data_IF_328745239985
#
_entry.id   IF_328745239985
#
_cell.length_a   1.000
_cell.length_b   1.000
_cell.length_c   1.000
_cell.angle_alpha   90.00
_cell.angle_beta   90.00
_cell.angle_gamma   90.00
#
_symmetry.space_group_name_H-M   'P 1'
#
loop_
_entity.id
_entity.type
_entity.pdbx_description
1 polymer ?
#
# COMPACT_ATOMS: atom_id res chain seq x y z
N UNK A 1 17.88 -8.81 -33.15
CA UNK A 1 16.94 -9.29 -32.44
C UNK A 1 17.55 -8.43 -31.06
N UNK A 2 17.10 -7.03 -30.42
CA UNK A 2 17.25 -6.81 -29.44
C UNK A 2 16.34 -7.13 -28.34
N UNK A 3 15.89 -7.72 -26.86
CA UNK A 3 15.09 -7.21 -25.95
C UNK A 3 14.48 -5.72 -26.09
N UNK A 4 12.91 -5.76 -26.18
CA UNK A 4 12.58 -4.16 -25.94
C UNK A 4 11.73 -4.65 -25.16
N UNK A 5 10.64 -5.17 -24.54
CA UNK A 5 10.00 -4.98 -23.45
C UNK A 5 10.37 -6.03 -22.38
N UNK A 6 10.73 -5.51 -21.32
CA UNK A 6 10.94 -6.45 -19.92
C UNK A 6 10.14 -6.04 -19.02
N UNK A 7 9.57 -7.03 -18.21
CA UNK A 7 8.98 -6.98 -16.93
C UNK A 7 9.91 -7.27 -15.74
N UNK A 8 10.02 -6.54 -14.75
CA UNK A 8 10.46 -6.13 -13.56
C UNK A 8 9.94 -6.83 -12.23
N UNK A 9 10.01 -7.59 -11.50
CA UNK A 9 9.61 -8.42 -10.80
C UNK A 9 10.55 -8.58 -9.24
N UNK A 10 10.96 -7.50 -8.43
CA UNK A 10 11.78 -7.14 -7.51
C UNK A 10 10.79 -6.41 -6.67
N UNK A 11 11.30 -6.41 -4.73
CA UNK A 11 11.26 -6.05 -4.29
C UNK A 11 11.34 -4.01 -4.28
N UNK A 12 11.03 -3.75 -3.43
CA UNK A 12 11.03 -2.00 -3.86
C UNK A 12 12.24 -1.67 -3.99
N UNK A 13 12.97 -1.98 -2.50
CA UNK A 13 14.66 -2.19 -1.92
C UNK A 13 15.15 -1.92 -3.65
N UNK A 14 15.01 -3.24 -4.81
CA UNK A 14 15.92 -3.64 -5.47
C UNK A 14 15.45 -2.52 -6.61
N UNK A 15 14.87 -2.01 -6.93
CA UNK A 15 14.34 -1.32 -7.69
C UNK A 15 15.40 -0.16 -8.75
N UNK A 16 16.47 0.71 -7.54
CA UNK A 16 17.18 1.37 -7.92
C UNK A 16 18.67 0.40 -8.47
N UNK A 17 18.55 -0.66 -7.83
CA UNK A 17 20.04 -1.50 -8.42
C UNK A 17 19.50 -2.03 -9.45
N UNK A 18 18.07 -2.42 -10.08
CA UNK A 18 18.02 -2.91 -11.25
C UNK A 18 18.17 -1.98 -12.17
N UNK A 19 17.67 -0.87 -11.85
CA UNK A 19 18.28 0.46 -13.06
C UNK A 19 19.34 0.81 -13.31
N UNK A 20 20.31 1.16 -12.28
CA UNK A 20 21.29 1.42 -12.05
C UNK A 20 22.36 0.35 -12.83
N UNK A 21 21.81 -1.08 -12.73
CA UNK A 21 22.75 -2.08 -13.38
C UNK A 21 22.33 -1.83 -15.42
N UNK A 22 21.21 -1.64 -15.11
CA UNK A 22 20.19 -1.45 -16.52
C UNK A 22 20.92 -0.23 -17.25
N UNK A 23 21.58 0.89 -16.86
CA UNK A 23 21.98 2.25 -17.24
C UNK A 23 23.35 2.01 -17.42
N UNK A 24 24.47 1.23 -16.62
CA UNK A 24 25.71 0.96 -16.90
C UNK A 24 25.68 -0.48 -18.42
N UNK A 25 24.99 -0.72 -18.45
CA UNK A 25 25.10 -2.02 -19.49
C UNK A 25 24.30 -1.26 -21.02
N UNK A 26 23.79 0.32 -21.25
CA UNK A 26 22.83 0.82 -22.16
C UNK A 26 22.22 0.53 -22.33
N UNK A 27 20.66 -0.29 -21.58
CA UNK A 27 19.84 -0.76 -21.51
C UNK A 27 18.52 0.26 -20.67
N UNK A 28 19.21 1.88 -20.60
CA UNK A 28 17.71 2.51 -20.73
C UNK A 28 18.46 3.52 -21.61
N UNK A 29 17.63 3.22 -22.58
CA UNK A 29 17.65 3.64 -24.02
C UNK A 29 16.07 3.42 -24.28
N UNK A 30 15.73 4.60 -25.01
CA UNK A 30 14.60 5.04 -25.92
C UNK A 30 14.48 3.55 -26.59
N UNK A 31 14.93 2.76 -27.03
CA UNK A 31 14.75 1.41 -27.31
C UNK A 31 13.99 0.52 -26.44
N UNK A 32 14.15 0.57 -25.04
CA UNK A 32 13.64 -0.45 -24.22
C UNK A 32 12.55 0.00 -23.31
N UNK A 33 11.36 -1.00 -22.94
CA UNK A 33 10.12 -0.45 -22.26
C UNK A 33 10.40 -1.27 -21.01
N UNK A 34 10.18 -0.73 -19.63
CA UNK A 34 10.60 -1.30 -18.43
C UNK A 34 9.15 -1.34 -17.79
N UNK A 35 8.44 -2.47 -17.49
CA UNK A 35 7.02 -2.13 -16.42
C UNK A 35 7.45 -3.15 -15.31
N UNK A 36 7.20 -2.70 -14.19
CA UNK A 36 7.78 -2.82 -12.82
C UNK A 36 6.33 -3.44 -12.06
N UNK A 37 6.08 -4.70 -11.90
CA UNK A 37 5.26 -5.22 -10.97
C UNK A 37 5.01 -4.74 -9.83
N UNK A 38 6.02 -4.03 -8.81
CA UNK A 38 5.45 -3.63 -7.33
C UNK A 38 4.66 -2.20 -7.41
N UNK A 39 4.06 -2.68 -6.39
CA UNK A 39 3.11 -1.40 -6.34
C UNK A 39 3.64 -0.25 -5.81
N UNK A 40 4.80 -0.16 -5.39
CA UNK A 40 5.28 0.64 -4.44
C UNK A 40 6.59 1.64 -5.34
N UNK A 41 6.62 1.32 -6.62
CA UNK A 41 7.43 1.88 -7.40
C UNK A 41 7.36 3.23 -8.06
N UNK A 42 5.70 3.92 -7.30
CA UNK A 42 5.58 5.42 -7.22
C UNK A 42 6.57 6.10 -5.99
N UNK A 43 6.60 5.26 -4.92
CA UNK A 43 7.34 5.64 -3.82
C UNK A 43 9.19 6.09 -4.26
N UNK A 44 9.33 5.37 -5.23
CA UNK A 44 10.76 5.46 -5.51
C UNK A 44 11.32 6.57 -6.04
N UNK A 45 12.40 7.64 -5.83
CA UNK A 45 12.81 8.66 -6.60
C UNK A 45 14.08 7.88 -7.92
N UNK A 46 13.37 8.32 -8.97
CA UNK A 46 13.83 8.00 -10.08
C UNK A 46 14.17 8.66 -11.17
N UNK A 47 15.27 10.06 -10.86
CA UNK A 47 15.22 11.31 -11.07
C UNK A 47 16.50 11.18 -11.96
N UNK A 48 17.94 9.96 -11.19
CA UNK A 48 18.55 9.76 -11.71
C UNK A 48 18.69 8.65 -13.17
N UNK A 49 17.40 8.02 -13.55
CA UNK A 49 16.77 7.53 -14.36
C UNK A 49 16.09 7.94 -15.95
N UNK A 50 15.55 9.09 -15.79
CA UNK A 50 14.32 9.91 -16.44
C UNK A 50 15.37 10.60 -17.93
N UNK A 51 16.82 10.17 -17.74
CA UNK A 51 16.94 11.24 -18.97
C UNK A 51 17.72 10.06 -20.20
N UNK A 52 17.27 8.89 -20.17
CA UNK A 52 17.66 7.82 -20.95
C UNK A 52 16.32 7.78 -22.27
N UNK A 53 15.48 8.21 -21.83
CA UNK A 53 14.29 8.22 -23.33
C UNK A 53 13.98 7.12 -22.82
N UNK A 54 14.25 6.20 -21.71
CA UNK A 54 13.40 4.57 -22.11
C UNK A 54 12.04 4.73 -21.54
N UNK A 55 10.98 3.98 -21.87
CA UNK A 55 9.22 4.22 -21.39
C UNK A 55 9.53 3.21 -19.40
N UNK A 56 9.11 4.24 -18.34
CA UNK A 56 9.20 3.50 -17.16
C UNK A 56 7.71 3.33 -16.78
N UNK A 57 7.48 1.97 -16.76
CA UNK A 57 5.43 2.16 -16.19
C UNK A 57 5.37 0.87 -15.07
N UNK A 58 4.79 1.15 -14.21
CA UNK A 58 3.57 0.14 -13.25
C UNK A 58 2.88 0.75 -12.61
N UNK A 59 2.01 -0.08 -11.63
CA UNK A 59 0.66 0.63 -10.74
C UNK A 59 1.01 1.65 -9.76
N UNK A 60 0.09 2.00 -9.52
CA UNK A 60 -0.29 3.05 -8.57
C UNK A 60 -1.54 2.53 -7.47
N UNK A 61 -1.46 2.28 -6.83
CA UNK A 61 -3.03 2.33 -5.97
C UNK A 61 -3.60 3.43 -5.52
N UNK A 62 -2.61 4.10 -4.86
CA UNK A 62 -2.07 5.29 -3.94
C UNK A 62 -2.52 6.92 -4.60
N UNK A 63 -3.48 6.82 -4.64
CA UNK A 63 -4.16 8.39 -4.64
C UNK A 63 -3.48 9.53 -4.01
N UNK A 64 -2.28 9.93 -4.27
CA UNK A 64 -1.46 11.10 -3.40
C UNK A 64 -2.22 12.53 -3.79
N UNK A 65 -2.78 12.47 -4.63
CA UNK A 65 -4.14 13.61 -5.07
C UNK A 65 -4.81 14.08 -4.33
N UNK A 66 -5.94 12.79 -4.04
CA UNK A 66 -7.07 12.63 -3.17
C UNK A 66 -6.90 13.43 -2.18
N UNK A 67 -7.94 14.34 -1.57
CA UNK A 67 -8.24 15.31 -0.62
C UNK A 67 -7.88 14.11 0.63
N UNK A 68 -8.65 13.45 0.94
CA UNK A 68 -9.07 12.04 1.86
C UNK A 68 -6.93 11.60 2.31
N UNK A 69 -6.51 11.61 1.04
CA UNK A 69 -4.94 11.09 1.99
C UNK A 69 -4.57 12.31 2.34
N UNK A 70 -4.04 13.75 1.41
CA UNK A 70 -3.85 14.75 1.99
C UNK A 70 -4.52 15.19 3.53
N UNK A 71 -5.48 15.20 3.71
CA UNK A 71 -6.26 15.04 5.31
C UNK A 71 -5.27 14.22 5.99
N UNK A 72 -5.25 12.53 5.61
CA UNK A 72 -4.51 11.78 6.73
C UNK A 72 -2.99 11.76 7.17
N UNK A 73 -2.27 12.49 5.65
CA UNK A 73 -1.24 12.38 6.05
C UNK A 73 -0.65 13.42 6.86
N UNK A 74 -1.50 14.94 6.70
CA UNK A 74 -1.36 15.91 7.63
C UNK A 74 -1.85 15.42 8.93
N UNK A 75 -2.76 15.05 9.47
CA UNK A 75 -2.93 14.41 10.73
C UNK A 75 -1.68 13.34 11.69
N UNK A 76 -1.71 12.83 10.25
CA UNK A 76 -0.39 11.87 10.64
C UNK A 76 0.98 12.73 10.89
N UNK A 77 1.64 14.03 10.64
CA UNK A 77 2.65 14.42 10.48
C UNK A 77 2.33 15.58 12.02
N UNK A 78 1.04 16.14 12.36
CA UNK A 78 0.82 16.70 13.21
C UNK A 78 0.24 15.83 14.56
N UNK A 79 0.47 14.20 14.66
CA UNK A 79 0.54 13.55 15.31
C UNK A 79 1.37 13.69 17.01
N UNK A 80 1.11 13.83 17.79
CA UNK A 80 2.84 14.36 18.71
C UNK A 80 3.16 12.72 18.93
N UNK A 81 4.24 13.37 19.82
CA UNK A 81 5.50 12.19 19.50
C UNK A 81 5.01 10.82 20.29
N UNK A 82 4.78 9.21 19.62
CA UNK A 82 4.66 8.15 20.13
C UNK A 82 5.37 8.03 21.36
N UNK A 83 6.74 8.33 21.53
CA UNK A 83 7.72 8.21 22.46
C UNK A 83 8.78 8.74 22.55
N UNK A 84 9.56 8.56 23.16
CA UNK A 84 10.72 9.68 23.63
C UNK A 84 11.66 9.35 22.29
N UNK A 85 11.94 10.37 21.13
CA UNK A 85 12.68 10.10 20.15
C UNK A 85 11.94 9.32 18.87
N UNK A 86 10.39 9.64 18.73
CA UNK A 86 10.07 9.79 17.86
C UNK A 86 10.86 11.00 16.81
N UNK A 87 10.94 10.39 15.70
CA UNK A 87 11.10 11.13 14.75
C UNK A 87 10.24 11.28 13.48
N UNK A 88 9.11 10.60 13.43
CA UNK A 88 8.02 10.82 11.93
C UNK A 88 8.52 10.24 11.99
N UNK A 89 7.42 9.35 10.42
CA UNK A 89 7.67 8.89 9.60
C UNK A 89 7.68 9.15 8.08
N UNK A 90 8.78 8.96 7.67
CA UNK A 90 8.71 9.60 5.96
C UNK A 90 7.57 10.11 5.14
N UNK A 91 7.41 11.08 3.81
CA UNK A 91 5.96 11.11 3.09
C UNK A 91 6.56 9.95 2.59
N UNK A 92 7.65 9.52 2.15
CA UNK A 92 7.89 7.88 1.32
C UNK A 92 7.43 6.60 2.16
N UNK A 93 7.32 6.97 3.15
CA UNK A 93 7.06 5.52 4.09
C UNK A 93 5.46 5.80 4.49
N UNK A 94 4.77 6.51 4.26
CA UNK A 94 3.30 7.15 4.16
C UNK A 94 2.80 6.58 3.08
N UNK A 95 3.47 6.86 2.16
CA UNK A 95 2.88 6.76 0.60
C UNK A 95 3.16 5.15 0.53
N UNK A 96 3.71 4.35 0.85
CA UNK A 96 3.73 3.33 1.05
C UNK A 96 2.35 2.16 0.58
N UNK A 97 2.40 1.33 0.26
CA UNK A 97 0.82 0.51 -1.07
C UNK A 97 0.58 0.26 0.75
N UNK A 98 1.49 -0.51 1.11
CA UNK A 98 1.14 -1.71 2.94
C UNK A 98 0.29 -0.91 3.71
N UNK A 99 1.06 0.54 3.78
CA UNK A 99 0.35 1.65 4.90
C UNK A 99 -1.03 2.08 4.54
N UNK A 100 -1.35 2.13 3.26
CA UNK A 100 -2.61 2.64 2.58
C UNK A 100 -3.45 1.75 3.01
N UNK A 101 -3.39 0.14 2.34
CA UNK A 101 -4.10 -0.94 2.70
C UNK A 101 -4.50 -1.37 3.96
N UNK A 102 -3.37 -0.84 4.56
CA UNK A 102 -3.83 -1.29 6.55
C UNK A 102 -4.95 -0.23 7.12
N UNK A 103 -4.91 0.88 6.72
CA UNK A 103 -5.58 1.65 6.82
C UNK A 103 -6.97 1.71 6.51
N UNK A 104 -7.08 1.35 5.22
CA UNK A 104 -8.00 0.99 4.75
C UNK A 104 -9.09 -0.57 4.95
N UNK A 105 -7.80 -1.18 5.61
CA UNK A 105 -8.78 -2.41 6.05
C UNK A 105 -8.99 -2.09 7.57
N UNK A 106 -8.44 -1.74 8.17
CA UNK A 106 -8.89 -0.70 9.69
C UNK A 106 -10.37 -0.07 9.11
N UNK A 107 -10.40 1.14 8.14
CA UNK A 107 -11.48 1.58 8.16
C UNK A 107 -12.92 0.71 7.55
N UNK A 108 -12.64 -0.24 6.72
CA UNK A 108 -13.69 -1.06 6.40
C UNK A 108 -14.39 -2.43 7.53
N UNK A 109 -13.11 -2.40 8.16
CA UNK A 109 -13.27 -3.49 9.38
C UNK A 109 -14.62 -2.61 10.54
N UNK A 110 -13.98 -1.11 11.05
CA UNK A 110 -14.72 -0.83 11.95
C UNK A 110 -16.15 0.02 11.65
N UNK A 111 -16.44 0.13 9.60
CA UNK A 111 -17.70 0.16 9.16
C UNK A 111 -18.51 -1.44 9.21
N UNK A 112 -17.71 -1.84 9.12
CA UNK A 112 -18.79 -3.47 9.23
C UNK A 112 -18.94 -3.90 10.62
N UNK A 113 -18.54 -3.67 11.56
CA UNK A 113 -18.83 -3.78 12.55
C UNK A 113 -20.03 -2.57 13.01
N UNK A 114 -19.74 -1.08 12.98
CA UNK A 114 -20.67 -0.19 13.39
C UNK A 114 -22.03 -0.83 12.45
N UNK A 115 -21.69 -1.07 11.46
CA UNK A 115 -23.42 -1.44 10.58
C UNK A 115 -24.13 -2.51 11.23
N UNK A 116 -23.22 -3.61 11.46
CA UNK A 116 -23.77 -4.99 11.95
C UNK A 116 -24.38 -4.76 13.56
N UNK A 117 -23.51 -3.89 14.59
CA UNK A 117 -24.34 -3.54 15.64
C UNK A 117 -25.43 -2.63 15.61
N UNK A 118 -25.91 -1.90 14.97
CA UNK A 118 -26.76 -1.18 14.27
C UNK A 118 -28.25 -2.34 14.26
N UNK A 119 -28.04 -3.98 13.77
CA UNK A 119 -29.01 -4.16 13.52
C UNK A 119 -29.05 -5.59 14.44
N UNK A 120 -28.05 -6.25 15.16
CA UNK A 120 -27.73 -7.31 16.02
C UNK A 120 -27.19 -6.57 16.90
N UNK A 121 -26.68 -7.27 18.91
CA UNK A 121 -25.96 -6.47 19.96
C UNK A 121 -25.23 -7.71 19.38
N UNK A 122 -23.85 -7.22 18.93
CA UNK A 122 -22.87 -7.91 19.34
C UNK A 122 -22.00 -8.15 20.53
N UNK A 123 -21.32 -9.49 21.26
CA UNK A 123 -21.13 -9.91 22.25
C UNK A 123 -19.54 -10.30 21.41
N UNK A 124 -18.57 -9.61 22.53
CA UNK A 124 -17.50 -9.80 21.62
C UNK A 124 -16.86 -10.53 23.44
N UNK A 125 -15.91 -12.35 23.22
CA UNK A 125 -16.17 -12.95 24.42
C UNK A 125 -14.79 -13.48 23.99
N UNK A 126 -13.73 -13.87 25.05
CA UNK A 126 -12.32 -14.51 25.12
C UNK A 126 -12.53 -16.13 24.18
N UNK A 127 -11.78 -16.05 23.39
CA UNK A 127 -11.20 -17.41 22.69
C UNK A 127 -10.32 -17.60 22.89
N UNK A 128 -10.38 -19.71 22.92
CA UNK A 128 -8.67 -20.11 23.37
C UNK A 128 -8.82 -21.24 21.85
N UNK A 129 -7.31 -21.08 21.94
CA UNK A 129 -7.09 -21.89 20.41
C UNK A 129 -7.04 -23.64 21.09
N UNK A 130 -7.10 -23.67 22.44
CA UNK A 130 -7.49 -25.28 22.90
C UNK A 130 -8.94 -25.53 22.54
N UNK A 131 -9.52 -24.93 22.72
CA UNK A 131 -11.14 -25.00 22.73
C UNK A 131 -11.93 -25.87 21.22
N UNK A 132 -11.41 -24.92 20.38
CA UNK A 132 -11.56 -24.92 18.25
C UNK A 132 -12.95 -24.42 19.03
N UNK A 133 -13.60 -22.96 19.90
CA UNK A 133 -14.76 -22.49 19.58
C UNK A 133 -14.66 -21.06 18.89
N UNK A 134 -15.11 -20.94 17.94
CA UNK A 134 -15.42 -20.30 16.76
C UNK A 134 -16.00 -19.11 17.78
N UNK A 135 -15.87 -17.87 17.30
CA UNK A 135 -17.04 -16.55 17.66
C UNK A 135 -18.32 -16.30 17.15
N UNK A 136 -19.30 -16.72 17.68
CA UNK A 136 -20.43 -16.82 17.18
C UNK A 136 -21.09 -16.02 15.97
N UNK A 137 -20.54 -14.65 16.11
CA UNK A 137 -20.72 -13.34 15.03
C UNK A 137 -19.84 -13.29 13.88
N UNK A 138 -18.74 -14.31 13.86
CA UNK A 138 -17.44 -14.17 12.82
C UNK A 138 -18.14 -14.09 11.68
N UNK A 139 -18.79 -15.12 11.46
CA UNK A 139 -19.52 -15.35 10.17
C UNK A 139 -20.58 -14.18 9.59
N UNK A 140 -21.28 -13.56 10.62
CA UNK A 140 -21.82 -12.24 10.09
C UNK A 140 -21.14 -10.96 10.20
N UNK A 141 -20.18 -10.75 10.52
CA UNK A 141 -18.75 -9.96 10.36
C UNK A 141 -18.65 -10.14 8.93
N UNK A 142 -18.00 -11.17 8.54
CA UNK A 142 -17.37 -11.41 7.04
C UNK A 142 -18.13 -11.27 6.41
N UNK A 143 -19.51 -11.39 6.48
CA UNK A 143 -20.46 -11.59 5.76
C UNK A 143 -20.94 -9.99 5.47
N UNK A 144 -21.08 -8.86 6.40
CA UNK A 144 -20.87 -7.48 6.39
C UNK A 144 -19.44 -6.80 5.46
N UNK A 145 -18.33 -7.81 5.83
CA UNK A 145 -17.30 -6.51 5.48
C UNK A 145 -17.41 -7.59 3.72
N UNK A 146 -18.10 -7.96 3.24
CA UNK A 146 -17.87 -8.30 1.78
C UNK A 146 -18.87 -7.36 1.00
N UNK A 147 -20.02 -7.13 1.76
CA UNK A 147 -21.24 -6.35 1.20
C UNK A 147 -20.81 -4.91 1.49
N UNK A 148 -19.83 -4.10 2.39
CA UNK A 148 -19.35 -2.97 2.46
C UNK A 148 -18.63 -2.47 1.21
N UNK A 149 -19.46 -0.98 0.76
CA UNK A 149 -18.03 -0.17 -0.25
C UNK A 149 -17.57 0.92 0.84
N UNK A 150 -16.08 1.03 1.00
CA UNK A 150 -15.58 2.05 1.39
C UNK A 150 -14.87 2.95 -0.13
N UNK A 151 -14.84 4.29 -0.34
CA UNK A 151 -13.84 4.95 -0.92
C UNK A 151 -12.38 5.10 -0.32
N UNK A 152 -11.19 4.64 -0.37
CA UNK A 152 -10.07 4.66 0.06
C UNK A 152 -8.93 5.36 -0.83
#
# INVERSE_FOLDING_TARGET
MGIRNIIIDVPRENIHKVLKHAQQVDMLSDYHNYFFTSLDVHTVDLEDYQYGGTNISGFNLVDENSKEYLEVIRDWQNSPPRYPNWKGESLEQLAKTEVALVYDAVRLFAKALHDLDQTQSISIRPISCETEEPWIFGNAVTNYMRMINIDG
#
